data_IF_551375716018
#
_entry.id   IF_551375716018
#
_cell.length_a   1.000
_cell.length_b   1.000
_cell.length_c   1.000
_cell.angle_alpha   90.00
_cell.angle_beta   90.00
_cell.angle_gamma   90.00
#
_symmetry.space_group_name_H-M   'P 1'
#
loop_
_entity.id
_entity.type
_entity.pdbx_description
1 polymer ?
#
# COMPACT_ATOMS: atom_id res chain seq x y z
N UNK A 1 -0.89 9.62 -16.79
CA UNK A 1 -0.28 11.16 -17.20
C UNK A 1 0.06 11.67 -16.28
N UNK A 2 -1.48 11.93 -15.17
CA UNK A 2 -1.69 12.86 -14.18
C UNK A 2 -0.29 12.83 -12.80
N UNK A 3 -0.13 11.37 -12.81
CA UNK A 3 0.83 11.38 -11.68
C UNK A 3 2.01 11.90 -12.18
N UNK A 4 2.40 11.56 -13.35
CA UNK A 4 3.56 12.15 -14.37
C UNK A 4 4.19 13.43 -13.87
N UNK A 5 2.82 14.00 -14.72
CA UNK A 5 3.42 15.96 -14.90
C UNK A 5 2.74 16.18 -13.64
N UNK A 6 2.62 15.81 -12.36
CA UNK A 6 2.10 16.39 -10.90
C UNK A 6 0.66 17.25 -10.60
N UNK A 7 0.08 16.99 -12.12
CA UNK A 7 -1.66 17.34 -12.10
C UNK A 7 -2.10 16.61 -10.55
N UNK A 8 -1.16 15.26 -9.98
CA UNK A 8 -2.16 14.40 -9.26
C UNK A 8 -0.89 14.07 -8.31
N UNK A 9 -1.45 14.26 -6.96
CA UNK A 9 -0.26 15.02 -5.96
C UNK A 9 0.28 13.54 -5.21
N UNK A 10 -1.08 12.81 -5.19
CA UNK A 10 -0.66 11.63 -3.99
C UNK A 10 -1.59 10.61 -4.52
N UNK A 11 -1.58 9.16 -4.20
CA UNK A 11 -2.35 7.65 -4.47
C UNK A 11 -3.26 8.03 -3.16
N UNK A 12 -4.54 7.44 -2.89
CA UNK A 12 -4.98 7.36 -1.89
C UNK A 12 -5.99 5.78 -2.27
N UNK A 13 -5.89 4.97 -1.28
CA UNK A 13 -6.71 3.54 -1.49
C UNK A 13 -7.78 3.75 -1.34
N UNK A 14 -8.60 4.27 -0.79
CA UNK A 14 -9.72 4.00 -0.31
C UNK A 14 -10.45 2.43 0.24
N UNK A 15 -9.55 2.14 1.07
CA UNK A 15 -9.66 0.87 1.45
C UNK A 15 -11.20 1.17 2.47
N UNK A 16 -12.06 0.07 1.79
CA UNK A 16 -13.35 -0.09 2.23
C UNK A 16 -13.70 -1.74 2.31
N UNK A 17 -13.45 -2.00 3.75
CA UNK A 17 -13.53 -3.90 4.06
C UNK A 17 -15.48 -3.64 4.01
N UNK A 18 -15.34 -5.21 3.46
CA UNK A 18 -17.02 -5.13 3.17
C UNK A 18 -17.20 -6.84 3.94
N UNK A 19 -18.35 -7.16 4.50
CA UNK A 19 -18.78 -8.54 4.56
C UNK A 19 -18.22 -9.32 3.13
N UNK A 20 -18.39 -10.75 3.05
CA UNK A 20 -18.99 -11.97 2.30
C UNK A 20 -20.20 -11.40 1.43
N UNK A 21 -21.19 -11.34 2.65
CA UNK A 21 -22.48 -11.30 2.62
C UNK A 21 -22.86 -10.13 2.35
N UNK A 22 -22.07 -8.99 2.44
CA UNK A 22 -22.62 -7.88 1.27
C UNK A 22 -22.47 -7.71 0.46
N UNK A 23 -20.90 -8.29 -0.06
CA UNK A 23 -20.31 -8.29 -1.76
C UNK A 23 -21.26 -9.39 -2.31
N UNK A 24 -21.22 -10.39 -1.80
CA UNK A 24 -22.19 -11.34 -2.95
C UNK A 24 -23.82 -11.49 -2.89
N UNK A 25 -24.17 -9.72 -2.85
CA UNK A 25 -25.22 -9.25 -3.22
C UNK A 25 -25.39 -9.19 -4.68
N UNK A 26 -26.70 -9.08 -5.48
CA UNK A 26 -26.79 -8.49 -6.94
C UNK A 26 -26.04 -7.10 -7.34
N UNK A 27 -24.92 -6.88 -7.58
CA UNK A 27 -24.60 -5.39 -8.00
C UNK A 27 -25.05 -4.56 -7.89
N UNK A 28 -26.38 -3.76 -8.18
CA UNK A 28 -27.38 -2.56 -7.92
C UNK A 28 -27.32 -2.68 -6.19
N UNK A 29 -27.03 -3.87 -5.99
CA UNK A 29 -27.80 -4.10 -4.25
C UNK A 29 -25.62 -4.37 -3.43
N UNK A 30 -24.84 -4.68 -3.65
CA UNK A 30 -23.62 -4.83 -3.35
C UNK A 30 -23.22 -3.78 -3.05
N UNK A 31 -22.02 -2.86 -2.03
CA UNK A 31 -21.52 -2.04 -1.62
C UNK A 31 -20.66 -1.98 -2.49
N UNK A 32 -20.06 -1.01 -3.48
CA UNK A 32 -18.71 -0.71 -3.86
C UNK A 32 -17.69 -0.45 -2.45
N UNK A 33 -16.26 -0.80 -3.13
CA UNK A 33 -15.31 -0.66 -2.99
C UNK A 33 -14.37 -1.85 -2.56
N UNK A 34 -12.86 -2.17 -2.17
CA UNK A 34 -12.41 -2.84 -1.96
C UNK A 34 -11.29 -3.21 -0.83
N UNK A 35 -10.84 -3.97 -0.52
CA UNK A 35 -9.95 -3.94 0.03
C UNK A 35 -8.35 -2.94 -0.39
N UNK A 36 -7.70 -2.12 0.09
CA UNK A 36 -6.90 -1.29 -0.33
C UNK A 36 -5.14 -1.16 0.12
N UNK A 37 -5.45 -1.03 1.44
CA UNK A 37 -4.41 -1.25 2.35
C UNK A 37 -2.60 -2.17 2.04
N UNK A 38 -3.45 -3.71 2.20
CA UNK A 38 -2.10 -4.22 2.17
C UNK A 38 -1.55 -4.86 0.69
N UNK A 39 -2.12 -4.38 -0.16
CA UNK A 39 -1.66 -4.13 -2.08
C UNK A 39 -1.41 -3.07 -2.78
N UNK A 40 -1.58 -2.13 -1.35
CA UNK A 40 -1.45 -0.48 -2.56
C UNK A 40 0.36 -0.26 -2.56
N UNK A 41 1.35 -0.72 -1.85
CA UNK A 41 2.49 -0.65 -2.64
C UNK A 41 2.98 -1.41 -3.36
N UNK A 42 2.42 -2.67 -3.32
CA UNK A 42 3.16 -3.78 -4.44
C UNK A 42 2.50 -3.81 -5.56
N UNK A 43 0.97 -2.53 -5.89
CA UNK A 43 0.40 -2.23 -6.47
C UNK A 43 0.92 -1.12 -7.32
N UNK A 44 1.46 0.02 -6.76
CA UNK A 44 1.98 1.08 -7.46
C UNK A 44 3.29 0.28 -7.60
N UNK A 45 4.78 -0.24 -7.52
CA UNK A 45 5.38 -0.70 -7.92
C UNK A 45 5.32 -1.69 -9.44
N UNK A 46 4.33 -2.75 -9.55
CA UNK A 46 4.52 -3.19 -10.51
C UNK A 46 3.62 -2.39 -11.70
N UNK A 47 2.42 -1.79 -11.56
CA UNK A 47 2.28 -1.06 -12.23
C UNK A 47 2.33 0.36 -12.75
N UNK A 48 3.28 1.14 -11.87
CA UNK A 48 3.57 2.34 -12.07
C UNK A 48 5.16 2.44 -12.38
N UNK A 49 6.25 1.54 -11.02
CA UNK A 49 7.59 1.62 -11.11
C UNK A 49 8.18 0.69 -11.92
N UNK A 50 7.57 -0.76 -12.79
CA UNK A 50 7.84 -1.42 -12.81
C UNK A 50 8.01 -1.29 -14.59
N UNK A 51 6.91 -0.82 -15.10
CA UNK A 51 6.78 -0.29 -16.46
C UNK A 51 7.28 1.58 -16.88
N UNK A 52 8.08 1.85 -15.73
CA UNK A 52 8.63 3.45 -16.11
C UNK A 52 7.79 4.33 -16.08
N UNK A 53 6.94 4.25 -15.69
CA UNK A 53 6.12 5.16 -15.34
C UNK A 53 6.37 6.68 -14.01
N UNK A 54 7.00 5.97 -13.46
CA UNK A 54 7.29 6.49 -11.89
C UNK A 54 8.77 5.63 -11.77
N UNK A 55 9.40 6.94 -10.60
CA UNK A 55 10.71 6.21 -10.43
C UNK A 55 10.17 5.73 -8.63
N UNK A 56 11.05 4.92 -8.14
CA UNK A 56 10.37 4.73 -7.27
C UNK A 56 10.43 5.44 -6.18
N UNK A 57 11.15 6.94 -5.61
CA UNK A 57 11.13 7.96 -5.07
C UNK A 57 9.90 8.56 -5.19
N UNK A 58 9.68 8.95 -6.33
CA UNK A 58 8.30 9.68 -7.08
C UNK A 58 6.96 8.78 -6.55
N UNK A 59 6.76 8.00 -6.62
CA UNK A 59 5.69 6.77 -5.49
C UNK A 59 5.99 6.71 -4.18
N UNK A 60 6.93 7.27 -3.29
CA UNK A 60 6.51 7.12 -2.47
C UNK A 60 6.59 8.20 -1.84
N UNK A 61 6.67 9.60 -2.74
CA UNK A 61 6.33 11.10 -2.51
C UNK A 61 4.94 10.74 -2.58
N UNK A 62 4.03 10.19 -3.67
CA UNK A 62 2.78 10.21 -3.93
C UNK A 62 1.91 9.34 -2.51
N UNK A 63 2.50 8.46 -2.02
CA UNK A 63 1.86 7.67 -0.72
C UNK A 63 2.69 7.88 0.10
N UNK A 64 3.46 8.91 0.47
CA UNK A 64 3.46 9.08 1.98
C UNK A 64 3.77 10.42 2.00
N UNK A 65 5.27 11.31 1.63
CA UNK A 65 5.59 12.57 1.26
C UNK A 65 4.38 13.89 1.72
N UNK A 66 3.76 13.62 0.32
CA UNK A 66 2.68 14.54 0.16
C UNK A 66 1.75 14.28 0.69
N UNK A 67 0.70 13.25 0.49
CA UNK A 67 -0.26 12.90 2.04
C UNK A 67 0.30 13.47 3.24
N UNK A 68 1.37 13.49 4.13
CA UNK A 68 1.92 14.11 5.09
C UNK A 68 1.79 15.64 5.14
N UNK A 69 2.40 15.88 3.78
CA UNK A 69 2.21 17.47 3.43
C UNK A 69 0.88 18.22 3.20
N UNK A 70 -0.01 17.84 2.65
CA UNK A 70 -1.18 18.05 2.64
C UNK A 70 -2.07 18.48 4.28
N UNK A 71 -1.86 16.98 4.48
CA UNK A 71 -2.55 17.06 6.35
C UNK A 71 -1.68 17.02 6.96
N UNK A 72 -0.84 17.67 6.67
CA UNK A 72 0.10 17.94 7.85
C UNK A 72 0.58 17.21 9.37
N UNK A 73 0.69 16.38 8.84
CA UNK A 73 1.29 15.27 9.64
C UNK A 73 2.65 15.08 9.81
N UNK A 74 3.15 15.08 11.35
CA UNK A 74 4.51 14.72 11.42
C UNK A 74 4.54 13.04 11.36
N UNK A 75 5.03 13.17 9.72
CA UNK A 75 5.74 11.87 9.53
C UNK A 75 6.19 11.74 8.40
N UNK A 76 6.14 11.21 7.28
CA UNK A 76 6.15 11.01 6.01
C UNK A 76 8.12 11.59 5.52
N UNK A 77 8.97 11.28 6.61
CA UNK A 77 10.10 11.76 6.01
C UNK A 77 11.54 10.61 7.28
N UNK A 78 12.37 10.82 6.57
CA UNK A 78 13.32 10.21 7.43
C UNK A 78 14.90 11.33 7.99
N UNK A 79 14.58 11.37 8.98
CA UNK A 79 15.57 12.63 9.51
C UNK A 79 15.46 12.37 11.06
N UNK A 80 16.79 12.56 10.91
CA UNK A 80 17.41 12.46 12.89
C UNK A 80 15.85 13.02 14.17
N UNK A 81 15.85 12.69 14.97
CA UNK A 81 14.52 13.21 16.18
C UNK A 81 13.20 13.10 15.26
N UNK A 82 13.06 12.63 13.97
CA UNK A 82 11.31 12.17 13.50
C UNK A 82 10.88 10.85 13.96
N UNK A 83 9.90 10.76 14.31
CA UNK A 83 9.11 9.64 14.96
C UNK A 83 9.78 8.51 13.99
N UNK A 84 9.83 7.17 14.23
CA UNK A 84 10.67 6.26 14.09
C UNK A 84 9.07 5.25 13.40
N UNK A 85 8.38 5.86 12.54
CA UNK A 85 7.70 4.72 11.62
C UNK A 85 8.23 4.73 10.31
N UNK A 86 8.31 3.54 10.09
CA UNK A 86 9.17 2.97 8.48
C UNK A 86 8.32 1.74 8.30
N UNK A 87 8.96 1.44 6.68
CA UNK A 87 8.13 0.30 6.15
C UNK A 87 10.25 0.11 5.75
N UNK A 88 9.89 -1.25 5.40
CA UNK A 88 10.97 -1.80 5.51
C UNK A 88 10.87 -2.79 4.05
N UNK A 89 10.76 -2.94 2.43
CA UNK A 89 10.51 -3.41 2.07
C UNK A 89 11.41 -3.88 0.67
N UNK A 90 11.06 -4.99 0.13
CA UNK A 90 11.84 -5.30 -0.86
C UNK A 90 11.24 -5.15 -2.13
N UNK A 91 11.78 -4.21 -3.21
CA UNK A 91 10.94 -3.17 -4.36
C UNK A 91 11.04 -4.60 -5.52
N UNK A 92 11.83 -5.39 -5.58
CA UNK A 92 12.18 -6.68 -6.58
C UNK A 92 11.37 -7.82 -6.69
N UNK A 93 11.11 -8.27 -5.31
CA UNK A 93 10.42 -9.59 -4.91
C UNK A 93 9.10 -9.56 -4.77
N UNK A 94 8.99 -11.21 -5.81
CA UNK A 94 7.57 -10.98 -6.26
C UNK A 94 6.81 -11.87 -5.27
N UNK A 95 5.55 -11.82 -4.98
CA UNK A 95 4.89 -12.49 -4.29
C UNK A 95 3.38 -12.92 -4.48
N UNK A 96 2.32 -13.62 -4.42
CA UNK A 96 1.36 -13.90 -4.85
C UNK A 96 0.58 -13.60 -3.16
N UNK A 97 -0.63 -13.13 -3.55
CA UNK A 97 -1.64 -12.49 -2.90
C UNK A 97 -2.25 -13.94 -2.25
N UNK A 98 -1.22 -14.56 -1.07
CA UNK A 98 -2.81 -15.45 -0.60
C UNK A 98 -3.87 -15.44 0.18
N UNK A 99 -3.83 -14.03 0.85
CA UNK A 99 -4.94 -13.49 2.23
C UNK A 99 -4.61 -12.34 2.15
N UNK A 100 -5.33 -11.93 3.60
CA UNK A 100 -5.17 -10.18 4.21
C UNK A 100 -5.33 -10.74 5.37
N UNK A 101 -4.76 -9.44 6.43
CA UNK A 101 -4.68 -9.08 7.75
C UNK A 101 -6.32 -8.78 8.11
N UNK A 102 -6.91 -8.32 7.06
CA UNK A 102 -8.13 -7.70 7.34
C UNK A 102 -9.04 -8.77 7.59
N UNK A 103 -10.17 -8.54 8.23
CA UNK A 103 -11.40 -9.49 8.61
C UNK A 103 -12.42 -9.54 7.60
N UNK A 104 -11.88 -8.73 6.34
CA UNK A 104 -12.63 -9.11 4.85
C UNK A 104 -11.59 -9.32 4.12
N UNK A 105 -11.80 -9.68 2.61
CA UNK A 105 -11.00 -10.96 1.54
C UNK A 105 -12.10 -10.27 0.68
N UNK A 106 -12.51 -9.08 0.45
CA UNK A 106 -13.28 -8.29 -0.87
C UNK A 106 -12.02 -7.60 -2.20
N UNK A 107 -11.06 -8.36 -2.54
CA UNK A 107 -10.31 -7.89 -2.93
C UNK A 107 -9.94 -8.47 -4.41
N UNK A 108 -10.10 -7.82 -5.57
CA UNK A 108 -9.66 -8.66 -7.14
C UNK A 108 -8.59 -9.19 -6.92
N UNK A 109 -7.29 -9.06 -6.26
CA UNK A 109 -6.10 -9.10 -6.31
C UNK A 109 -5.54 -10.76 -5.64
N UNK A 110 -6.67 -11.27 -4.84
CA UNK A 110 -6.41 -12.39 -4.61
C UNK A 110 -5.86 -13.28 -5.65
N UNK A 111 -4.59 -14.39 -5.42
CA UNK A 111 -3.93 -15.30 -6.24
C UNK A 111 -3.42 -14.14 -7.17
N UNK A 112 -3.23 -12.96 -6.97
CA UNK A 112 -2.70 -11.67 -8.13
C UNK A 112 -0.89 -11.88 -7.75
N UNK A 113 -0.08 -12.25 -8.87
CA UNK A 113 1.64 -12.08 -8.48
C UNK A 113 1.10 -10.97 -8.68
N UNK A 114 2.34 -10.11 -7.39
CA UNK A 114 2.48 -8.63 -7.58
C UNK A 114 3.84 -8.48 -7.21
N UNK A 115 4.95 -7.61 -7.54
CA UNK A 115 6.15 -6.93 -7.08
C UNK A 115 6.28 -6.02 -6.36
N UNK A 116 7.45 -6.07 -5.12
CA UNK A 116 7.24 -5.25 -4.24
C UNK A 116 6.79 -5.83 -2.66
N UNK A 117 7.44 -6.28 -2.39
CA UNK A 117 7.53 -7.09 -0.64
C UNK A 117 7.00 -6.23 0.32
N UNK A 118 6.88 -5.94 1.33
CA UNK A 118 6.85 -5.33 2.58
C UNK A 118 7.63 -6.69 3.37
N UNK A 119 8.66 -6.19 4.13
CA UNK A 119 9.62 -6.87 5.13
C UNK A 119 9.09 -6.51 6.37
N UNK A 120 9.06 -5.45 6.98
CA UNK A 120 8.77 -4.77 8.13
C UNK A 120 8.12 -3.73 8.05
N UNK A 121 7.25 -3.63 9.56
CA UNK A 121 6.69 -1.99 9.66
C UNK A 121 6.91 -1.86 10.99
N UNK A 122 7.34 -0.45 11.22
CA UNK A 122 8.00 -0.16 12.56
C UNK A 122 6.98 1.05 12.48
N UNK A 123 6.84 0.81 13.81
CA UNK A 123 5.55 1.97 14.51
C UNK A 123 6.18 2.60 15.71
N UNK A 124 6.25 3.65 16.02
CA UNK A 124 6.94 4.44 17.25
C UNK A 124 7.84 3.69 17.19
N UNK A 125 8.99 3.00 16.57
CA UNK A 125 9.93 2.71 17.10
C UNK A 125 10.03 0.83 17.80
N UNK A 126 8.83 0.59 17.18
CA UNK A 126 8.85 -1.10 17.58
C UNK A 126 8.10 -1.82 16.13
N UNK A 127 8.74 -2.85 15.93
CA UNK A 127 7.98 -3.67 15.36
C UNK A 127 6.84 -4.60 15.09
N UNK A 128 5.82 -4.02 14.50
CA UNK A 128 4.51 -4.20 14.28
C UNK A 128 4.30 -5.60 13.41
N UNK A 129 5.13 -5.75 12.42
CA UNK A 129 4.80 -6.47 11.08
C UNK A 129 6.04 -6.97 10.79
N UNK A 130 6.04 -8.22 10.57
CA UNK A 130 7.66 -9.15 9.66
C UNK A 130 7.26 -10.06 8.90
N UNK A 131 8.11 -10.33 8.18
CA UNK A 131 7.49 -11.30 6.92
C UNK A 131 7.70 -12.48 7.64
N UNK A 132 7.45 -13.35 7.92
CA UNK A 132 7.80 -14.44 8.34
C UNK A 132 9.05 -15.12 7.08
N UNK A 133 10.06 -15.51 7.79
CA UNK A 133 11.21 -15.93 6.78
C UNK A 133 12.67 -14.74 6.63
N UNK A 134 12.14 -14.33 7.25
CA UNK A 134 13.31 -13.03 7.45
C UNK A 134 13.61 -13.09 9.02
N UNK A 135 14.87 -13.71 9.82
CA UNK A 135 15.69 -14.00 10.96
C UNK A 135 15.59 -12.51 11.34
N UNK A 136 15.56 -11.54 12.25
CA UNK A 136 15.70 -10.73 12.75
C UNK A 136 16.95 -10.43 13.74
#
# INVERSE_FOLDING_TARGET
EGLKDGTIDMIATDHAPHSREEKDRPLTQAPSGILGLETALALGITNLVKPGHLTLLELMEKMSYNPARLYKLDCGRMEAGAPADLVLFDADRQWTVEGFESKSSNSPFLGATLTGKVMYTVCKGRIVYGDQGTEV
#
